data_IF_949365502270
#
_entry.id   IF_949365502270
#
_cell.length_a   1.000
_cell.length_b   1.000
_cell.length_c   1.000
_cell.angle_alpha   90.00
_cell.angle_beta   90.00
_cell.angle_gamma   90.00
#
_symmetry.space_group_name_H-M   'P 1'
#
loop_
_entity.id
_entity.type
_entity.pdbx_description
1 polymer ?
#
# COMPACT_ATOMS: atom_id res chain seq x y z
N UNK A 1 -15.28 23.39 -6.89
CA UNK A 1 -14.81 22.63 -7.84
C UNK A 1 -13.53 22.46 -7.88
N UNK A 2 -13.34 20.86 -7.14
CA UNK A 2 -11.68 20.58 -6.92
C UNK A 2 -11.94 19.42 -8.53
N UNK A 3 -11.28 19.67 -9.76
CA UNK A 3 -11.19 18.91 -10.77
C UNK A 3 -10.38 17.28 -10.15
N UNK A 4 -10.89 16.51 -10.07
CA UNK A 4 -10.14 15.20 -9.73
C UNK A 4 -9.76 14.50 -11.10
N UNK A 5 -8.82 15.26 -11.50
CA UNK A 5 -8.50 15.15 -13.19
C UNK A 5 -8.16 13.37 -13.14
N UNK A 6 -8.70 12.81 -14.00
CA UNK A 6 -8.57 11.39 -14.79
C UNK A 6 -7.16 11.00 -14.54
N UNK A 7 -6.25 11.06 -13.50
CA UNK A 7 -5.11 10.37 -13.43
C UNK A 7 -5.01 9.12 -14.17
N UNK A 8 -4.12 8.88 -14.98
CA UNK A 8 -3.41 6.98 -15.78
C UNK A 8 -2.59 7.16 -14.28
N UNK A 9 -2.88 7.67 -13.28
CA UNK A 9 -1.87 7.47 -12.14
C UNK A 9 -2.17 5.97 -11.53
N UNK A 10 -1.05 5.15 -11.26
CA UNK A 10 -1.18 3.66 -10.74
C UNK A 10 -1.41 4.44 -9.40
N UNK A 11 -2.61 3.55 -8.89
CA UNK A 11 -3.48 3.79 -7.65
C UNK A 11 -2.48 3.07 -6.43
N UNK A 12 -2.09 3.03 -5.37
CA UNK A 12 -1.20 2.45 -4.25
C UNK A 12 -1.68 2.38 -3.22
N UNK A 13 -1.32 1.16 -2.25
CA UNK A 13 -1.91 1.56 -0.35
C UNK A 13 -0.34 1.43 -0.35
N UNK A 14 -0.40 2.91 0.72
CA UNK A 14 1.25 2.67 1.51
C UNK A 14 0.87 2.90 2.95
N UNK A 15 1.77 1.88 3.84
CA UNK A 15 1.52 1.41 4.88
C UNK A 15 2.54 1.45 5.82
N UNK A 16 3.61 2.62 4.85
CA UNK A 16 5.24 3.40 6.21
C UNK A 16 5.99 3.54 5.03
N UNK A 17 6.63 4.36 5.64
CA UNK A 17 7.94 4.90 4.50
C UNK A 17 9.12 4.50 5.92
N UNK A 18 9.94 4.00 5.48
CA UNK A 18 11.67 3.51 6.29
C UNK A 18 12.13 3.81 6.13
N UNK A 19 13.35 4.19 7.07
CA UNK A 19 14.64 5.18 6.31
C UNK A 19 15.76 3.80 6.00
N UNK A 20 15.28 2.66 6.77
CA UNK A 20 16.23 1.44 6.57
C UNK A 20 15.42 0.28 5.64
N UNK A 21 16.13 -0.12 5.14
CA UNK A 21 15.61 -1.14 3.99
C UNK A 21 15.00 -2.57 4.83
N UNK A 22 15.65 -2.61 5.72
CA UNK A 22 15.31 -3.82 6.41
C UNK A 22 14.28 -4.13 7.27
N UNK A 23 13.93 -2.24 7.81
CA UNK A 23 12.71 -2.28 8.51
C UNK A 23 11.40 -2.31 7.78
N UNK A 24 11.59 -1.89 6.40
CA UNK A 24 10.49 -1.56 5.31
C UNK A 24 10.18 -3.31 4.79
N UNK A 25 11.10 -3.80 4.54
CA UNK A 25 11.28 -5.44 4.51
C UNK A 25 10.49 -6.40 5.22
N UNK A 26 10.84 -5.95 6.34
CA UNK A 26 10.63 -6.41 7.74
C UNK A 26 8.77 -6.48 7.98
N UNK A 27 8.11 -5.22 7.83
CA UNK A 27 7.16 -4.37 7.39
C UNK A 27 6.05 -5.39 6.60
N UNK A 28 6.73 -5.35 5.06
CA UNK A 28 6.39 -5.90 3.91
C UNK A 28 5.70 -7.69 4.11
N UNK A 29 7.08 -8.09 4.85
CA UNK A 29 6.82 -9.78 5.02
C UNK A 29 5.75 -9.80 6.14
N UNK A 30 6.00 -8.89 7.08
CA UNK A 30 4.51 -9.41 8.01
C UNK A 30 3.36 -8.75 7.62
N UNK A 31 2.95 -7.41 6.45
CA UNK A 31 1.68 -7.33 6.26
C UNK A 31 1.40 -8.72 5.57
N UNK A 32 2.31 -8.82 4.51
CA UNK A 32 2.35 -10.33 3.32
C UNK A 32 1.80 -11.67 4.19
N UNK A 33 2.24 -11.91 4.93
CA UNK A 33 1.64 -13.26 6.02
C UNK A 33 0.54 -13.13 6.39
N UNK A 34 0.36 -12.01 6.98
CA UNK A 34 -0.94 -11.73 7.53
C UNK A 34 -2.04 -11.37 6.33
N UNK A 35 -2.09 -10.90 5.06
CA UNK A 35 -2.84 -10.26 3.92
C UNK A 35 -3.26 -11.73 3.39
N UNK A 36 -2.54 -12.77 3.84
CA UNK A 36 -2.38 -14.03 2.15
C UNK A 36 -3.71 -14.14 2.13
N UNK A 37 -4.85 -14.61 3.17
CA UNK A 37 -5.87 -14.91 3.16
C UNK A 37 -6.80 -13.57 2.55
N UNK A 38 -7.10 -12.85 2.75
CA UNK A 38 -7.59 -11.19 2.99
C UNK A 38 -7.19 -10.88 1.37
N UNK A 39 -5.75 -10.51 1.11
CA UNK A 39 -5.81 -10.09 -0.06
C UNK A 39 -4.85 -10.93 -0.95
N UNK A 40 -5.46 -11.23 -2.42
CA UNK A 40 -4.22 -12.10 -3.18
C UNK A 40 -2.97 -10.97 -3.74
N UNK A 41 -2.76 -10.04 -3.68
CA UNK A 41 -1.96 -8.86 -3.86
C UNK A 41 -0.85 -8.78 -2.71
N UNK A 42 0.35 -8.70 -2.97
CA UNK A 42 1.12 -8.71 -1.94
C UNK A 42 1.84 -7.33 -1.26
N UNK A 43 2.30 -6.64 -0.57
CA UNK A 43 2.83 -5.81 -0.07
C UNK A 43 4.34 -5.85 -0.42
N UNK A 44 4.94 -4.60 -1.29
CA UNK A 44 6.17 -4.65 -2.02
C UNK A 44 6.84 -3.45 -1.44
N UNK A 45 8.57 -3.58 -1.35
CA UNK A 45 9.09 -1.95 -0.88
C UNK A 45 9.35 -1.32 -1.83
N UNK A 46 9.16 -0.09 -2.55
CA UNK A 46 9.42 0.74 -3.58
C UNK A 46 11.15 1.59 -2.67
N UNK A 47 12.13 1.57 -3.22
CA UNK A 47 12.89 2.37 -2.97
C UNK A 47 12.60 3.92 -3.78
N UNK A 48 12.51 4.60 -2.44
CA UNK A 48 12.51 5.63 -2.88
C UNK A 48 13.88 6.52 -3.10
N UNK A 49 13.36 8.13 -3.12
CA UNK A 49 15.00 8.94 -3.48
C UNK A 49 15.55 8.69 -1.65
N UNK A 50 14.90 9.35 -0.48
CA UNK A 50 15.68 9.12 1.15
C UNK A 50 14.90 7.76 1.60
N UNK A 51 13.59 7.30 1.22
CA UNK A 51 13.45 6.33 2.35
C UNK A 51 12.49 4.93 1.30
N UNK A 52 12.43 4.06 2.11
CA UNK A 52 11.76 2.59 1.59
C UNK A 52 10.69 2.76 1.74
N UNK A 53 9.66 2.69 1.03
CA UNK A 53 7.96 2.47 1.24
C UNK A 53 7.78 1.44 0.86
N UNK A 54 6.65 1.39 2.06
CA UNK A 54 6.01 -0.69 1.93
C UNK A 54 4.65 0.50 1.09
N UNK A 55 4.60 -0.73 0.31
CA UNK A 55 3.15 -0.38 -0.54
C UNK A 55 2.82 -1.59 -0.98
N UNK A 56 1.44 -2.08 -1.84
CA UNK A 56 0.56 -2.81 -1.99
C UNK A 56 -0.49 -2.23 -3.34
N UNK A 57 -0.35 -2.87 -4.61
CA UNK A 57 -0.85 -2.37 -6.21
C UNK A 57 -0.12 -2.72 -6.87
N UNK A 58 -0.13 -2.46 -8.26
CA UNK A 58 -1.66 -1.32 -8.65
C UNK A 58 -3.03 -1.77 -8.56
N UNK A 59 -3.90 -0.78 -7.92
CA UNK A 59 -5.08 -0.82 -7.89
C UNK A 59 -6.09 -0.57 -8.99
N UNK A 60 -6.77 -1.13 -9.74
CA UNK A 60 -7.33 -0.41 -11.14
C UNK A 60 -7.98 1.13 -10.68
N UNK A 61 -8.73 1.37 -9.71
CA UNK A 61 -9.78 2.57 -9.33
C UNK A 61 -9.44 2.73 -7.52
N UNK A 62 -9.81 3.72 -6.86
CA UNK A 62 -9.60 4.18 -5.66
C UNK A 62 -10.69 3.33 -4.87
N UNK A 63 -11.35 2.98 -5.30
CA UNK A 63 -12.52 2.47 -4.51
C UNK A 63 -12.14 0.84 -3.85
N UNK A 64 -11.49 0.07 -5.18
CA UNK A 64 -10.77 -0.81 -4.91
C UNK A 64 -9.72 -1.02 -4.09
N UNK A 65 -8.77 0.17 -3.76
CA UNK A 65 -7.90 0.29 -2.88
C UNK A 65 -8.15 0.81 -1.87
N UNK A 66 -9.28 1.09 -1.60
CA UNK A 66 -9.68 1.72 -0.23
C UNK A 66 -10.83 0.62 0.51
N UNK A 67 -11.53 -0.50 -0.79
CA UNK A 67 -12.34 -1.41 -0.14
C UNK A 67 -10.68 -2.52 0.60
N UNK A 68 -9.50 -2.70 -0.28
CA UNK A 68 -8.34 -3.26 0.14
C UNK A 68 -8.00 -3.04 1.73
N UNK A 69 -7.63 -1.53 1.44
CA UNK A 69 -7.39 -1.10 2.57
C UNK A 69 -7.72 -1.08 3.87
N UNK A 70 -9.13 -0.73 4.15
CA UNK A 70 -9.90 -1.37 5.02
C UNK A 70 -9.95 -2.87 5.69
N UNK A 71 -10.04 -3.89 4.70
CA UNK A 71 -9.97 -5.42 4.70
C UNK A 71 -7.97 -5.78 5.73
N UNK A 72 -7.16 -5.13 4.80
CA UNK A 72 -5.96 -5.10 5.46
C UNK A 72 -5.93 -4.17 6.74
N UNK A 73 -6.25 -3.40 7.43
CA UNK A 73 -6.56 -2.64 8.14
C UNK A 73 -7.36 -3.31 9.36
N UNK A 74 -8.51 -4.18 8.39
CA UNK A 74 -8.86 -5.24 9.51
C UNK A 74 -8.12 -6.33 10.27
N UNK A 75 -7.25 -7.18 9.05
CA UNK A 75 -6.79 -8.31 9.61
C UNK A 75 -5.29 -8.34 9.98
N UNK A 76 -4.64 -6.85 9.70
CA UNK A 76 -3.30 -6.21 10.46
C UNK A 76 -3.22 -5.50 11.45
N UNK A 77 -4.62 -4.42 11.51
CA UNK A 77 -4.21 -3.50 12.59
C UNK A 77 -3.15 -2.23 11.95
N UNK A 78 -2.76 -2.09 10.58
CA UNK A 78 -1.87 -1.40 9.83
C UNK A 78 -3.17 -0.22 8.88
N UNK A 79 -2.82 0.68 8.95
CA UNK A 79 -3.15 1.93 8.55
C UNK A 79 -3.03 1.92 6.82
N UNK A 80 -3.46 2.14 5.82
CA UNK A 80 -2.91 2.18 4.81
C UNK A 80 -3.61 3.26 4.12
N UNK A 81 -2.53 4.51 3.69
CA UNK A 81 -3.25 5.59 3.00
C UNK A 81 -2.69 5.26 1.37
N UNK A 82 -4.10 5.89 0.85
CA UNK A 82 -4.04 5.52 -1.07
C UNK A 82 -3.73 7.22 -1.23
N UNK A 83 -2.56 6.60 -1.99
CA UNK A 83 -1.38 7.29 -3.06
C UNK A 83 -2.01 6.84 -4.36
N UNK A 84 -2.04 8.23 -5.43
CA UNK A 84 -2.05 7.74 -6.73
C UNK A 84 -1.05 8.73 -7.25
N UNK A 85 -0.32 7.91 -8.63
CA UNK A 85 1.05 8.55 -8.82
C UNK A 85 1.28 8.15 -10.63
#
# INVERSE_FOLDING_TARGET
THAEAAADGRIYLQFGAFSAERNANHLARAINAQITDVESRSATVEPGTALYRVQIGPYPNRKSADRAAVRIQEATGSTATVTVR
#
